data_IF_949743600567
#
_entry.id   IF_949743600567
#
_cell.length_a   1.000
_cell.length_b   1.000
_cell.length_c   1.000
_cell.angle_alpha   90.00
_cell.angle_beta   90.00
_cell.angle_gamma   90.00
#
_symmetry.space_group_name_H-M   'P 1'
#
loop_
_entity.id
_entity.type
_entity.pdbx_description
1 polymer ?
#
# COMPACT_ATOMS: atom_id res chain seq x y z
N UNK A 1 -22.64 -19.53 -3.92
CA UNK A 1 -23.40 -20.75 -2.44
C UNK A 1 -22.66 -20.07 -1.32
N UNK A 2 -23.15 -20.52 -0.48
CA UNK A 2 -23.12 -20.10 1.63
C UNK A 2 -21.66 -20.46 1.44
N UNK A 3 -21.35 -21.52 1.32
CA UNK A 3 -20.21 -22.49 1.51
C UNK A 3 -19.09 -21.32 0.61
N UNK A 4 -19.01 -20.58 -0.48
CA UNK A 4 -18.19 -19.75 -1.15
C UNK A 4 -17.95 -18.76 -0.25
N UNK A 5 -19.26 -17.67 0.41
CA UNK A 5 -19.03 -16.86 1.59
C UNK A 5 -18.45 -17.18 2.77
N UNK A 6 -18.91 -18.17 3.04
CA UNK A 6 -18.04 -18.45 4.01
C UNK A 6 -16.75 -18.70 4.04
N UNK A 7 -16.31 -19.33 3.05
CA UNK A 7 -14.75 -19.54 2.78
C UNK A 7 -14.21 -18.20 3.04
N UNK A 8 -14.87 -16.92 1.68
CA UNK A 8 -13.99 -15.65 1.93
C UNK A 8 -14.27 -15.11 2.90
N UNK A 9 -15.27 -15.05 3.93
CA UNK A 9 -15.56 -14.70 5.02
C UNK A 9 -14.07 -15.08 6.48
N UNK A 10 -13.85 -16.78 5.81
CA UNK A 10 -12.38 -17.14 6.62
C UNK A 10 -11.28 -16.33 6.33
N UNK A 11 -11.20 -16.17 5.22
CA UNK A 11 -10.04 -16.16 4.44
C UNK A 11 -9.77 -14.64 4.83
N UNK A 12 -10.72 -13.45 4.94
CA UNK A 12 -10.53 -12.27 5.07
C UNK A 12 -10.68 -12.02 6.41
N UNK A 13 -11.38 -12.93 7.50
CA UNK A 13 -11.07 -12.74 8.80
C UNK A 13 -9.93 -13.30 9.59
N UNK A 14 -8.85 -13.69 8.63
CA UNK A 14 -7.33 -13.97 9.25
C UNK A 14 -6.97 -12.86 9.56
N UNK A 15 -6.21 -12.65 10.79
CA UNK A 15 -5.96 -12.00 11.41
C UNK A 15 -4.27 -12.04 11.13
N UNK A 16 -3.56 -11.12 10.87
CA UNK A 16 -2.18 -10.86 10.25
C UNK A 16 -1.22 -10.10 11.14
N UNK A 17 -1.80 -9.57 12.18
CA UNK A 17 -1.03 -8.98 13.41
C UNK A 17 -1.83 -8.00 14.24
N UNK A 18 -1.36 -6.93 14.68
CA UNK A 18 -2.19 -5.83 15.69
C UNK A 18 -1.07 -4.67 15.47
N UNK A 19 -1.99 -3.18 15.23
CA UNK A 19 -1.71 -2.50 14.69
C UNK A 19 -1.13 -1.61 15.93
N UNK A 20 -0.53 -0.59 16.61
CA UNK A 20 -0.18 -0.29 17.74
C UNK A 20 -0.59 0.91 17.82
N UNK A 21 -0.92 1.68 16.50
CA UNK A 21 -1.97 3.09 16.41
C UNK A 21 -2.40 2.68 15.52
N UNK A 22 -3.38 3.75 14.92
CA UNK A 22 -4.39 4.18 13.89
C UNK A 22 -3.47 4.84 12.90
N UNK A 23 -3.57 4.45 11.76
CA UNK A 23 -2.96 5.24 10.82
C UNK A 23 -3.88 5.49 9.80
N UNK A 24 -3.91 6.77 9.22
CA UNK A 24 -4.51 7.65 7.89
C UNK A 24 -3.27 7.19 6.43
N UNK A 25 -4.99 7.07 5.22
CA UNK A 25 -4.39 6.93 4.41
C UNK A 25 -3.22 7.55 4.09
N UNK A 26 -2.66 8.58 4.41
CA UNK A 26 -1.52 9.39 3.99
C UNK A 26 -0.31 8.90 4.71
N UNK A 27 -0.13 8.54 5.88
CA UNK A 27 0.98 8.22 7.13
C UNK A 27 0.43 6.39 6.54
N UNK A 28 0.17 6.00 5.81
CA UNK A 28 0.01 4.71 4.97
C UNK A 28 0.91 4.68 4.03
N UNK A 29 1.18 5.66 3.61
CA UNK A 29 1.80 5.96 2.47
C UNK A 29 3.52 5.23 2.57
N UNK A 30 4.15 5.70 3.49
CA UNK A 30 5.31 5.67 3.32
C UNK A 30 5.82 4.21 4.64
N UNK A 31 4.62 3.67 4.61
CA UNK A 31 4.73 2.29 5.69
C UNK A 31 4.72 1.25 4.61
N UNK A 32 4.15 1.67 3.29
CA UNK A 32 3.69 0.47 2.31
C UNK A 32 4.98 0.65 1.74
N UNK A 33 5.25 1.50 1.52
CA UNK A 33 6.48 1.82 0.07
C UNK A 33 7.76 1.46 0.87
N UNK A 34 8.32 1.32 2.42
CA UNK A 34 9.22 -0.02 3.02
C UNK A 34 8.89 -1.03 3.23
N UNK A 35 7.43 -1.70 3.39
CA UNK A 35 7.38 -3.03 2.82
C UNK A 35 7.39 -3.78 1.91
N UNK A 36 7.55 -2.78 0.50
CA UNK A 36 7.80 -3.31 -0.60
C UNK A 36 9.85 -3.35 -0.59
N UNK A 37 10.19 -1.97 0.12
CA UNK A 37 11.71 -2.06 0.22
C UNK A 37 12.27 -3.36 0.98
N UNK A 38 11.72 -3.82 1.88
CA UNK A 38 11.65 -4.81 2.88
C UNK A 38 11.79 -6.27 1.78
N UNK A 39 10.21 -6.31 1.64
CA UNK A 39 9.95 -7.37 0.64
C UNK A 39 11.29 -8.01 -0.67
N UNK A 40 11.89 -7.03 -1.08
CA UNK A 40 12.53 -6.45 -2.70
C UNK A 40 13.73 -6.67 -2.51
N UNK A 41 14.16 -6.28 -1.26
CA UNK A 41 15.84 -6.04 -0.69
C UNK A 41 16.12 -5.02 -1.95
N UNK A 42 15.38 -3.83 -1.64
CA UNK A 42 15.70 -3.16 -2.61
C UNK A 42 16.43 -1.59 -2.05
N UNK A 43 16.95 -0.97 -2.21
CA UNK A 43 17.45 0.73 -1.79
C UNK A 43 16.21 1.49 -1.57
N UNK A 44 15.27 1.35 -2.42
CA UNK A 44 13.92 2.61 -2.15
C UNK A 44 12.68 1.53 -2.33
N UNK A 45 12.03 2.06 -1.74
CA UNK A 45 10.84 1.41 -2.06
C UNK A 45 9.67 2.23 -2.67
N UNK A 46 8.72 2.53 -3.27
CA UNK A 46 7.89 3.19 -3.90
C UNK A 46 6.58 3.04 -4.66
N UNK A 47 5.73 4.08 -3.55
CA UNK A 47 3.72 3.98 -3.34
C UNK A 47 3.13 5.31 -4.10
N UNK A 48 2.85 5.19 -4.94
CA UNK A 48 1.79 6.52 -5.33
C UNK A 48 -0.06 6.28 -4.19
N UNK A 49 0.37 7.90 -3.96
CA UNK A 49 -0.45 8.28 -2.99
C UNK A 49 -2.17 7.59 -3.09
N UNK A 50 -2.53 7.32 -4.63
CA UNK A 50 -3.97 6.98 -4.86
C UNK A 50 -3.83 5.52 -4.51
N UNK A 51 -2.44 4.47 -4.24
CA UNK A 51 -2.94 3.06 -4.32
C UNK A 51 -3.76 2.79 -2.67
N UNK A 52 -3.53 3.16 -1.47
CA UNK A 52 -3.92 3.44 -0.63
C UNK A 52 -5.64 3.73 -0.48
N UNK A 53 -6.45 3.19 -0.09
CA UNK A 53 -8.01 3.54 -0.30
C UNK A 53 -8.66 3.70 1.35
N UNK A 54 -8.12 3.72 2.24
CA UNK A 54 -8.69 3.07 3.63
C UNK A 54 -7.46 3.07 5.00
N UNK A 55 -8.00 4.25 5.88
CA UNK A 55 -7.25 4.18 7.07
C UNK A 55 -7.17 3.05 7.56
N UNK A 56 -6.23 2.96 8.41
CA UNK A 56 -5.99 1.62 9.16
C UNK A 56 -6.21 1.97 10.86
N UNK A 57 -7.31 1.19 11.68
CA UNK A 57 -7.73 1.23 12.62
C UNK A 57 -6.28 0.46 13.75
N UNK A 58 -6.29 1.24 15.21
CA UNK A 58 -5.16 0.14 15.98
C UNK A 58 -6.11 -0.48 16.33
N UNK A 59 -5.35 -1.78 16.89
CA UNK A 59 -5.46 -3.26 16.99
C UNK A 59 -5.64 -4.47 16.25
N UNK A 60 -6.41 -5.18 16.41
CA UNK A 60 -5.78 -6.52 15.75
C UNK A 60 -6.38 -6.26 13.78
N UNK A 61 -4.95 -6.77 13.24
CA UNK A 61 -5.38 -6.30 11.81
C UNK A 61 -5.83 -7.53 11.03
N UNK A 62 -6.61 -7.58 10.49
CA UNK A 62 -6.82 -8.71 9.75
C UNK A 62 -6.79 -8.53 8.50
N UNK A 63 -7.04 -9.64 7.34
CA UNK A 63 -6.60 -9.78 5.69
C UNK A 63 -7.41 -8.58 5.19
N UNK A 64 -9.21 -8.62 5.47
CA UNK A 64 -9.65 -7.44 5.27
C UNK A 64 -9.70 -6.22 4.94
N UNK A 65 -8.87 -6.14 6.83
CA UNK A 65 -7.58 -4.26 6.65
C UNK A 65 -7.31 -4.08 5.65
N UNK A 66 -6.08 -5.40 5.82
CA UNK A 66 -5.17 -5.17 4.65
C UNK A 66 -5.60 -5.29 3.23
N UNK A 67 -6.65 -5.75 2.32
CA UNK A 67 -7.25 -5.40 0.95
C UNK A 67 -7.90 -4.34 1.10
N UNK A 68 -8.29 -3.53 1.99
CA UNK A 68 -9.25 -2.44 2.07
C UNK A 68 -8.34 -0.97 2.30
N UNK A 69 -7.06 -1.63 2.28
CA UNK A 69 -6.04 -0.17 2.32
C UNK A 69 -5.61 -0.65 0.79
N UNK A 70 -5.57 -1.95 0.35
CA UNK A 70 -4.35 -1.79 -1.24
C UNK A 70 -5.53 -2.61 -2.12
N UNK A 71 -6.58 -2.27 -2.45
CA UNK A 71 -8.05 -2.77 -3.01
C UNK A 71 -7.63 -3.17 -4.44
N UNK A 72 -6.19 -3.05 -4.94
CA UNK A 72 -6.74 -2.84 -6.47
C UNK A 72 -5.97 -4.61 -6.97
N UNK A 73 -5.42 -5.22 -6.17
CA UNK A 73 -4.44 -6.60 -6.59
C UNK A 73 -3.64 -6.37 -6.67
N UNK A 74 -2.76 -5.76 -7.62
CA UNK A 74 -1.53 -5.05 -8.14
C UNK A 74 -0.73 -5.77 -7.03
N UNK A 75 0.86 -6.64 -7.79
CA UNK A 75 1.56 -7.25 -7.47
C UNK A 75 2.67 -6.07 -7.82
N UNK A 76 3.44 -5.74 -6.20
CA UNK A 76 4.58 -4.90 -7.01
C UNK A 76 5.80 -5.77 -7.38
N UNK A 77 6.84 -4.63 -8.00
CA UNK A 77 8.05 -5.24 -8.47
C UNK A 77 9.03 -4.33 -8.11
N UNK A 78 10.44 -5.23 -8.36
CA UNK A 78 11.75 -4.83 -8.38
C UNK A 78 11.74 -4.53 -9.29
N UNK A 79 13.07 -3.26 -9.58
CA UNK A 79 13.39 -2.77 -11.03
C UNK A 79 14.71 -1.67 -10.87
N UNK A 80 15.62 -1.64 -11.95
CA UNK A 80 16.91 -1.00 -11.58
C UNK A 80 16.28 -0.08 -12.29
N UNK A 81 16.80 1.31 -11.75
CA UNK A 81 17.02 2.69 -12.80
C UNK A 81 18.02 3.24 -12.07
N UNK A 82 18.63 4.17 -12.68
CA UNK A 82 19.29 5.53 -12.73
C UNK A 82 18.92 6.30 -12.11
N UNK A 83 19.63 6.92 -11.62
CA UNK A 83 19.23 8.10 -10.94
C UNK A 83 18.67 8.92 -11.80
N UNK A 84 19.03 9.29 -12.95
CA UNK A 84 18.38 10.36 -13.66
C UNK A 84 16.99 9.66 -13.81
N UNK A 85 16.37 8.74 -14.37
CA UNK A 85 15.27 8.12 -14.36
C UNK A 85 14.40 8.24 -12.80
N UNK A 86 14.80 8.48 -11.92
CA UNK A 86 14.26 8.50 -10.60
C UNK A 86 14.33 9.67 -10.43
N UNK A 87 14.91 10.87 -10.50
CA UNK A 87 14.42 12.42 -10.89
C UNK A 87 13.60 12.84 -11.70
N UNK A 88 13.69 12.09 -12.56
CA UNK A 88 12.48 12.36 -13.69
C UNK A 88 10.92 12.10 -13.76
N UNK A 89 10.72 10.87 -12.82
CA UNK A 89 9.72 10.09 -11.87
C UNK A 89 8.65 10.90 -11.05
N UNK A 90 9.85 11.39 -10.18
CA UNK A 90 9.53 12.41 -8.53
C UNK A 90 9.11 13.59 -9.63
N UNK A 91 9.89 14.42 -10.66
CA UNK A 91 9.50 15.65 -11.57
C UNK A 91 8.29 15.34 -11.58
N UNK A 92 8.07 14.16 -12.55
CA UNK A 92 6.39 13.53 -13.31
C UNK A 92 5.26 13.95 -12.30
N UNK A 93 6.16 12.96 -11.11
CA UNK A 93 4.09 12.64 -10.42
C UNK A 93 4.10 14.32 -9.33
N UNK A 94 5.12 15.56 -9.31
CA UNK A 94 4.37 16.40 -9.13
C UNK A 94 3.56 17.09 -9.60
N UNK A 95 4.35 17.13 -11.21
CA UNK A 95 2.86 18.02 -11.89
C UNK A 95 2.26 17.05 -12.72
N UNK A 96 1.96 15.80 -11.85
CA UNK A 96 0.52 14.90 -12.04
C UNK A 96 -0.06 15.76 -11.46
N UNK A 97 0.39 16.51 -10.19
CA UNK A 97 -0.56 16.11 -8.99
C UNK A 97 -0.42 17.60 -7.95
N UNK A 98 -0.41 18.72 -8.74
CA UNK A 98 0.57 20.27 -8.10
C UNK A 98 -0.11 20.36 -6.78
N UNK A 99 -1.63 20.10 -6.40
CA UNK A 99 -2.07 20.40 -5.61
C UNK A 99 -2.13 19.44 -4.32
N UNK A 100 -1.68 18.49 -4.49
CA UNK A 100 -1.02 16.86 -3.51
C UNK A 100 -2.90 16.45 -3.69
N UNK A 101 -2.65 14.97 -3.58
CA UNK A 101 -3.65 14.17 -3.61
C UNK A 101 -2.71 12.56 -3.94
N UNK A 102 -4.09 12.26 -4.83
CA UNK A 102 -4.11 10.53 -5.44
C UNK A 102 -3.22 10.49 -6.64
N UNK A 103 -2.03 11.50 -6.95
CA UNK A 103 -1.12 10.98 -8.18
C UNK A 103 0.27 10.40 -7.28
N UNK A 104 1.15 10.61 -8.55
CA UNK A 104 2.35 9.72 -8.41
C UNK A 104 3.45 11.10 -7.74
#
# INVERSE_FOLDING_TARGET
SEKLYGELDRQLGEQLGTATQALSKAELGPLVADAYREHFDTQLGWQNGGGQRADMKEGTLTRRDAQSVLPFGNSPIAIQATGAQIKDALEKGIESNPDGGNGF
#
